data_IF_219272090597
#
_entry.id   IF_219272090597
#
_cell.length_a   1.000
_cell.length_b   1.000
_cell.length_c   1.000
_cell.angle_alpha   90.00
_cell.angle_beta   90.00
_cell.angle_gamma   90.00
#
_symmetry.space_group_name_H-M   'P 1'
#
loop_
_entity.id
_entity.type
_entity.pdbx_description
1 polymer ?
#
# COMPACT_ATOMS: atom_id res chain seq x y z
N UNK A 1 -27.10 21.30 -16.79
CA UNK A 1 -26.48 21.15 -15.93
C UNK A 1 -25.57 19.56 -14.99
N UNK A 2 -25.77 18.39 -15.13
CA UNK A 2 -25.37 17.72 -14.68
C UNK A 2 -24.34 17.38 -15.61
N UNK A 3 -24.19 17.38 -16.99
CA UNK A 3 -23.37 16.66 -17.64
C UNK A 3 -21.93 17.13 -17.69
N UNK A 4 -22.11 18.90 -17.89
CA UNK A 4 -21.20 19.08 -17.99
C UNK A 4 -20.27 19.68 -16.59
N UNK A 5 -20.58 19.60 -15.49
CA UNK A 5 -20.08 19.11 -14.52
C UNK A 5 -19.38 17.36 -14.26
N UNK A 6 -19.76 16.46 -15.08
CA UNK A 6 -19.13 14.87 -14.72
C UNK A 6 -18.12 15.53 -16.02
N UNK A 7 -18.07 16.38 -17.19
CA UNK A 7 -17.13 16.79 -18.19
C UNK A 7 -15.73 17.61 -18.07
N UNK A 8 -16.28 18.32 -17.05
CA UNK A 8 -14.77 19.21 -16.17
C UNK A 8 -14.53 18.06 -15.52
N UNK A 9 -14.99 17.46 -14.70
CA UNK A 9 -14.18 16.27 -13.38
C UNK A 9 -13.58 15.33 -14.33
N UNK A 10 -14.02 14.67 -15.17
CA UNK A 10 -13.09 14.27 -16.41
C UNK A 10 -11.55 14.77 -16.79
N UNK A 11 -11.59 15.83 -17.28
CA UNK A 11 -10.58 16.49 -17.54
C UNK A 11 -9.75 16.84 -16.44
N UNK A 12 -10.27 16.95 -15.49
CA UNK A 12 -9.39 17.32 -13.97
C UNK A 12 -8.70 15.88 -13.83
N UNK A 13 -9.34 14.86 -13.95
CA UNK A 13 -8.73 13.47 -13.41
C UNK A 13 -7.88 13.38 -14.61
N UNK A 14 -7.79 13.58 -15.95
CA UNK A 14 -7.48 13.17 -16.94
C UNK A 14 -6.13 13.69 -16.66
N UNK A 15 -5.88 15.98 -15.92
CA UNK A 15 -4.86 16.18 -15.85
C UNK A 15 -3.95 15.71 -14.30
N UNK A 16 -4.81 15.19 -13.95
CA UNK A 16 -4.44 14.61 -12.64
C UNK A 16 -3.19 13.04 -12.39
N UNK A 17 -3.48 12.60 -13.48
CA UNK A 17 -3.15 11.28 -13.78
C UNK A 17 -1.72 11.76 -14.71
N UNK A 18 -0.74 12.83 -15.14
CA UNK A 18 0.12 12.99 -15.33
C UNK A 18 0.81 13.04 -13.96
N UNK A 19 0.19 13.35 -12.38
CA UNK A 19 1.09 13.50 -11.22
C UNK A 19 1.68 12.27 -10.78
N UNK A 20 2.43 11.72 -10.84
CA UNK A 20 2.94 10.28 -10.32
C UNK A 20 3.29 10.34 -8.72
N UNK A 21 3.25 11.50 -8.36
CA UNK A 21 3.14 11.88 -6.69
C UNK A 21 2.51 12.20 -5.73
N UNK A 22 0.74 12.46 -6.46
CA UNK A 22 -0.18 13.21 -5.76
C UNK A 22 -0.34 11.68 -4.36
N UNK A 23 0.02 12.47 -3.59
CA UNK A 23 -0.53 11.97 -2.28
C UNK A 23 -1.90 12.06 -1.33
N UNK A 24 -2.60 13.12 -1.58
CA UNK A 24 -3.62 13.52 -1.30
C UNK A 24 -4.60 14.10 -1.99
N UNK A 25 -5.83 13.79 -2.25
CA UNK A 25 -6.84 13.41 -3.35
C UNK A 25 -8.46 14.08 -2.49
N UNK A 26 -8.38 15.54 -2.46
CA UNK A 26 -9.92 15.67 -1.49
C UNK A 26 -11.01 16.46 -2.57
N UNK A 27 -12.12 15.25 -3.07
CA UNK A 27 -13.21 15.76 -3.74
C UNK A 27 -14.17 15.86 -2.92
N UNK A 28 -14.62 17.28 -3.12
CA UNK A 28 -15.89 17.89 -2.57
C UNK A 28 -16.86 18.20 -3.94
N UNK A 29 -18.03 17.37 -4.20
CA UNK A 29 -19.20 18.14 -4.83
C UNK A 29 -20.42 17.76 -4.59
N UNK A 30 -21.37 18.73 -4.85
CA UNK A 30 -23.18 18.97 -4.84
C UNK A 30 -23.40 17.68 -5.37
N UNK A 31 -23.38 17.20 -6.23
CA UNK A 31 -23.38 15.52 -6.18
C UNK A 31 -22.35 14.55 -7.19
N UNK A 32 -22.42 13.35 -6.21
CA UNK A 32 -21.42 12.40 -6.68
C UNK A 32 -22.42 11.36 -7.45
N UNK A 33 -21.86 11.71 -9.41
CA UNK A 33 -22.45 10.63 -10.38
C UNK A 33 -21.70 9.32 -10.11
N UNK A 34 -22.66 8.26 -10.32
CA UNK A 34 -21.81 6.89 -10.72
C UNK A 34 -20.85 6.97 -11.82
N UNK A 35 -20.84 8.09 -13.18
CA UNK A 35 -19.69 7.69 -13.80
C UNK A 35 -18.44 8.83 -13.28
N UNK A 36 -18.73 9.41 -12.61
CA UNK A 36 -17.59 10.43 -12.37
C UNK A 36 -17.25 9.46 -10.66
N UNK A 37 -17.97 8.37 -9.93
CA UNK A 37 -17.23 7.44 -8.95
C UNK A 37 -16.33 6.18 -9.57
N UNK A 38 -17.07 6.21 -11.06
CA UNK A 38 -16.54 5.05 -12.05
C UNK A 38 -14.94 5.63 -12.39
N UNK A 39 -14.97 7.02 -13.02
CA UNK A 39 -13.76 7.87 -13.38
C UNK A 39 -12.63 7.62 -12.40
N UNK A 40 -13.54 8.29 -11.05
CA UNK A 40 -12.40 8.08 -9.75
C UNK A 40 -11.78 6.70 -8.97
N UNK A 41 -12.66 6.45 -9.16
CA UNK A 41 -12.22 4.65 -9.07
C UNK A 41 -10.93 4.02 -9.56
N UNK A 42 -10.98 4.50 -11.19
CA UNK A 42 -9.92 4.26 -12.26
C UNK A 42 -8.29 5.34 -11.64
N UNK A 43 -8.71 6.73 -11.45
CA UNK A 43 -7.86 7.55 -11.43
C UNK A 43 -7.26 7.16 -10.03
N UNK A 44 -7.83 6.35 -8.67
CA UNK A 44 -7.37 6.65 -7.44
C UNK A 44 -6.75 4.74 -7.81
N UNK A 45 -7.25 4.28 -8.44
CA UNK A 45 -6.30 2.43 -9.19
C UNK A 45 -5.12 2.68 -9.95
N UNK A 46 -4.69 4.27 -10.37
CA UNK A 46 -3.06 4.78 -10.83
C UNK A 46 -2.54 4.75 -10.17
N UNK A 47 -3.02 5.34 -8.76
CA UNK A 47 -2.20 5.61 -7.55
C UNK A 47 -2.04 4.74 -6.73
N UNK A 48 -1.59 3.73 -6.50
CA UNK A 48 -1.93 2.34 -6.01
C UNK A 48 -0.56 2.89 -4.90
N UNK A 49 0.66 3.38 -5.16
CA UNK A 49 2.05 3.31 -4.48
C UNK A 49 2.08 4.54 -3.85
N UNK A 50 1.36 5.76 -4.20
CA UNK A 50 1.82 7.42 -4.13
C UNK A 50 0.14 8.21 -3.46
N UNK A 51 -0.58 7.64 -3.83
CA UNK A 51 -2.11 8.06 -2.78
C UNK A 51 -2.06 7.40 -1.44
N UNK A 52 -1.86 8.57 -0.31
CA UNK A 52 -2.09 8.04 0.85
C UNK A 52 -3.75 8.35 1.41
N UNK A 53 -4.28 9.81 1.26
CA UNK A 53 -5.24 10.21 1.48
C UNK A 53 -5.97 10.31 0.56
N UNK A 54 -7.55 9.68 1.15
CA UNK A 54 -8.20 10.19 -0.28
C UNK A 54 -9.86 10.73 0.88
N UNK A 55 -10.33 11.80 0.44
CA UNK A 55 -11.61 12.70 1.04
C UNK A 55 -12.65 12.65 -0.24
N UNK A 56 -13.77 12.28 0.16
CA UNK A 56 -14.94 12.43 -0.45
C UNK A 56 -15.99 12.52 0.39
N UNK A 57 -16.48 14.19 -0.22
CA UNK A 57 -17.58 15.18 0.75
C UNK A 57 -18.61 15.29 -0.57
N UNK A 58 -19.69 14.58 -0.50
CA UNK A 58 -21.33 15.19 -1.19
C UNK A 58 -22.09 15.93 -0.31
N UNK A 59 -22.39 16.73 -1.02
CA UNK A 59 -23.90 17.63 -0.12
C UNK A 59 -25.33 16.82 -0.98
N UNK A 60 -25.59 16.11 -1.75
CA UNK A 60 -26.52 15.42 -2.21
C UNK A 60 -26.49 13.91 -1.70
N UNK A 61 -27.50 13.50 -1.95
CA UNK A 61 -27.72 11.95 -1.77
C UNK A 61 -26.74 10.88 -2.64
N UNK A 62 -26.15 10.03 -2.35
CA UNK A 62 -25.54 9.18 -2.84
C UNK A 62 -26.36 7.81 -3.03
N UNK A 63 -26.65 7.64 -4.35
CA UNK A 63 -27.34 6.37 -4.77
C UNK A 63 -26.42 5.03 -4.26
N UNK A 64 -26.88 4.12 -4.01
CA UNK A 64 -26.45 2.82 -3.56
C UNK A 64 -25.19 2.12 -4.53
N UNK A 65 -25.90 2.72 -6.32
CA UNK A 65 -24.32 2.10 -7.02
C UNK A 65 -22.87 3.21 -6.67
N UNK A 66 -23.18 4.49 -6.41
CA UNK A 66 -22.30 5.40 -6.09
C UNK A 66 -21.55 5.05 -4.82
N UNK A 67 -21.98 4.47 -3.73
CA UNK A 67 -21.40 3.88 -2.89
C UNK A 67 -20.97 2.41 -2.89
N UNK A 68 -21.64 1.49 -3.73
CA UNK A 68 -20.73 0.04 -3.94
C UNK A 68 -19.75 0.27 -4.80
N UNK A 69 -19.19 1.29 -5.62
CA UNK A 69 -17.95 1.69 -6.54
C UNK A 69 -17.09 2.05 -5.85
N UNK A 70 -17.81 3.06 -4.44
CA UNK A 70 -16.27 3.69 -3.86
C UNK A 70 -16.24 2.53 -2.36
N UNK A 71 -16.72 1.66 -2.46
CA UNK A 71 -16.57 0.57 -1.17
C UNK A 71 -15.53 -0.34 -2.39
N UNK A 72 -15.87 -0.45 -3.37
CA UNK A 72 -14.93 -1.75 -4.28
C UNK A 72 -13.45 -0.68 -4.41
N UNK A 73 -13.52 0.51 -4.68
CA UNK A 73 -12.30 1.12 -4.99
C UNK A 73 -11.55 1.20 -3.74
N UNK A 74 -12.11 1.72 -2.32
CA UNK A 74 -11.38 1.39 -1.14
C UNK A 74 -10.60 -0.39 -0.83
N UNK A 75 -11.57 -0.82 -0.63
CA UNK A 75 -11.39 -2.42 -0.07
C UNK A 75 -10.32 -3.11 -1.60
N UNK A 76 -10.27 -2.51 -2.66
CA UNK A 76 -9.15 -2.97 -3.27
C UNK A 76 -7.53 -2.23 -3.38
N UNK A 77 -7.76 -1.11 -2.43
CA UNK A 77 -6.48 0.11 -2.81
C UNK A 77 -6.05 -0.11 -1.08
N UNK A 78 -5.48 -1.33 -0.76
CA UNK A 78 -4.74 -1.91 0.00
C UNK A 78 -3.58 -0.26 0.97
N UNK A 79 -3.22 0.46 -0.22
CA UNK A 79 -2.58 1.12 0.42
C UNK A 79 -3.11 2.55 0.95
N UNK A 80 -3.93 2.55 0.54
CA UNK A 80 -4.73 3.77 1.36
C UNK A 80 -4.49 3.78 2.87
N UNK A 81 -4.14 4.64 3.79
CA UNK A 81 -4.03 4.64 4.81
C UNK A 81 -4.99 5.90 5.71
N UNK A 82 -5.57 6.60 4.97
CA UNK A 82 -6.28 7.97 5.08
C UNK A 82 -7.65 7.78 4.51
N UNK A 83 -8.59 7.39 4.94
CA UNK A 83 -10.27 7.52 3.63
C UNK A 83 -11.33 8.05 4.64
N UNK A 84 -12.04 9.08 3.65
CA UNK A 84 -13.26 9.68 4.42
C UNK A 84 -13.63 9.49 3.26
N UNK A 85 -15.51 9.49 3.75
CA UNK A 85 -16.64 9.23 2.57
C UNK A 85 -17.47 9.90 3.72
N UNK A 86 -18.16 11.42 3.09
CA UNK A 86 -18.99 12.05 3.81
C UNK A 86 -19.86 12.20 2.82
N UNK A 87 -21.60 12.03 3.27
CA UNK A 87 -23.04 12.33 2.61
C UNK A 87 -24.20 12.17 3.46
N UNK A 88 -24.91 13.24 3.35
CA UNK A 88 -25.59 13.77 4.14
C UNK A 88 -26.94 13.04 4.50
N UNK A 89 -26.92 11.84 3.46
CA UNK A 89 -27.83 10.57 3.79
C UNK A 89 -27.65 9.43 4.48
N UNK A 90 -28.40 9.52 6.00
CA UNK A 90 -27.12 8.65 7.09
C UNK A 90 -27.76 7.30 6.77
N UNK A 91 -29.13 6.99 6.13
CA UNK A 91 -29.88 5.39 6.58
C UNK A 91 -29.20 4.20 5.57
N UNK A 92 -28.55 4.57 4.18
CA UNK A 92 -27.83 3.27 3.77
C UNK A 92 -26.80 3.61 3.58
N UNK A 93 -26.24 4.25 3.98
CA UNK A 93 -24.55 4.82 4.51
C UNK A 93 -24.26 3.81 5.34
N UNK A 94 -25.03 3.49 5.66
CA UNK A 94 -24.49 2.55 7.39
C UNK A 94 -23.88 1.39 6.86
N UNK A 95 -24.71 0.94 6.12
CA UNK A 95 -23.31 -0.72 5.37
C UNK A 95 -22.18 -0.49 4.66
N UNK A 96 -22.23 0.31 3.95
CA UNK A 96 -21.13 0.76 3.01
C UNK A 96 -20.23 1.72 3.77
N UNK A 97 -20.45 1.86 4.82
CA UNK A 97 -19.60 2.99 5.90
C UNK A 97 -19.26 1.20 6.23
N UNK A 98 -19.67 0.68 7.26
CA UNK A 98 -18.83 -0.61 7.97
C UNK A 98 -17.77 -1.14 6.93
N UNK A 99 -17.74 -1.30 5.87
CA UNK A 99 -17.26 -2.09 4.94
C UNK A 99 -16.08 -1.39 4.40
N UNK A 100 -15.99 -0.26 4.71
CA UNK A 100 -15.36 0.85 4.06
C UNK A 100 -14.26 1.11 5.30
N UNK A 101 -15.02 1.37 6.79
CA UNK A 101 -14.49 1.05 7.97
C UNK A 101 -13.54 -0.25 8.18
N UNK A 102 -14.07 -1.38 7.72
CA UNK A 102 -13.49 -2.70 7.97
C UNK A 102 -11.85 -2.85 7.17
N UNK A 103 -12.39 -2.23 5.84
CA UNK A 103 -11.14 -1.80 5.12
C UNK A 103 -9.79 -1.59 5.25
N UNK A 104 -10.28 0.00 6.14
CA UNK A 104 -9.55 1.09 6.45
C UNK A 104 -8.92 0.41 7.86
N UNK A 105 -9.29 0.07 8.62
CA UNK A 105 -8.56 -1.17 9.76
C UNK A 105 -7.72 -2.13 9.37
N UNK A 106 -8.25 -3.07 8.39
CA UNK A 106 -7.34 -4.30 7.95
C UNK A 106 -6.24 -3.69 7.09
N UNK A 107 -6.19 -2.39 6.41
CA UNK A 107 -4.65 -1.22 5.74
C UNK A 107 -4.33 -0.77 6.56
N UNK A 108 -4.45 -0.53 8.05
CA UNK A 108 -3.99 -0.03 9.29
C UNK A 108 -3.42 -0.85 9.84
N UNK A 109 -3.64 -1.84 9.66
CA UNK A 109 -3.36 -3.40 10.93
C UNK A 109 -1.89 -3.83 9.55
N UNK A 110 -2.41 -4.04 8.16
CA UNK A 110 -0.87 -4.24 7.18
C UNK A 110 0.19 -2.99 7.82
N UNK A 111 0.07 -1.83 7.38
CA UNK A 111 0.43 -0.88 7.45
C UNK A 111 1.08 -1.25 9.24
N UNK A 112 0.80 -1.23 10.01
CA UNK A 112 1.24 -1.89 11.32
C UNK A 112 2.30 -3.00 11.80
N UNK A 113 1.96 -3.68 11.12
CA UNK A 113 2.76 -5.40 10.79
C UNK A 113 3.90 -5.31 9.90
N UNK A 114 3.90 -3.91 8.91
CA UNK A 114 5.22 -3.82 8.33
C UNK A 114 5.54 -2.93 9.16
N UNK A 115 5.25 -1.32 9.45
CA UNK A 115 6.14 -0.84 10.25
C UNK A 115 6.72 -2.06 11.10
N UNK A 116 6.31 -3.00 12.35
CA UNK A 116 7.02 -3.57 13.05
C UNK A 116 8.30 -4.09 12.84
N UNK A 117 8.19 -4.65 11.34
CA UNK A 117 9.38 -5.54 10.90
C UNK A 117 10.44 -4.06 11.08
N UNK A 118 10.47 -3.19 10.32
CA UNK A 118 10.89 -2.29 10.07
C UNK A 118 11.98 -1.99 11.34
N UNK A 119 10.76 -1.53 12.39
CA UNK A 119 11.29 -1.00 13.99
C UNK A 119 12.19 -2.14 14.45
N UNK A 120 11.83 -3.21 14.14
CA UNK A 120 12.62 -4.64 14.99
C UNK A 120 14.08 -4.65 14.44
N UNK A 121 14.75 -4.01 13.44
CA UNK A 121 15.65 -3.98 12.94
C UNK A 121 16.48 -2.48 13.75
N UNK A 122 16.34 -2.17 14.47
CA UNK A 122 16.10 -0.71 15.16
C UNK A 122 17.42 -0.64 16.18
N UNK A 123 17.92 -1.47 16.23
CA UNK A 123 18.96 -2.62 17.90
C UNK A 123 17.89 -2.90 19.11
N UNK A 124 16.53 -3.18 18.97
CA UNK A 124 16.36 -3.98 20.04
C UNK A 124 16.66 -5.30 19.89
N UNK A 125 16.55 -6.25 20.87
CA UNK A 125 16.60 -7.38 20.74
C UNK A 125 15.64 -7.98 19.19
N UNK A 126 16.34 -8.74 18.66
CA UNK A 126 16.11 -9.34 17.55
C UNK A 126 15.06 -10.63 17.65
N UNK A 127 13.77 -9.81 18.13
CA UNK A 127 12.69 -11.37 18.08
C UNK A 127 12.14 -11.15 16.90
N UNK A 128 12.41 -12.02 16.21
CA UNK A 128 12.23 -12.81 15.00
C UNK A 128 10.77 -11.68 14.40
N UNK A 129 11.35 -10.97 13.59
CA UNK A 129 10.58 -9.93 12.33
C UNK A 129 9.98 -11.03 11.91
N UNK A 130 8.33 -11.49 12.47
CA UNK A 130 7.40 -12.64 12.17
C UNK A 130 7.18 -12.14 10.78
N UNK A 131 6.92 -13.85 10.45
CA UNK A 131 6.90 -13.58 8.33
C UNK A 131 5.59 -13.10 8.51
N UNK A 132 4.46 -12.96 8.71
CA UNK A 132 3.79 -12.23 8.44
C UNK A 132 3.91 -10.67 8.36
N UNK A 133 4.66 -10.23 9.36
CA UNK A 133 5.55 -8.52 9.15
C UNK A 133 6.02 -8.52 8.30
N UNK A 134 7.43 -9.16 8.04
CA UNK A 134 8.25 -9.52 6.49
C UNK A 134 7.15 -9.33 5.44
N UNK A 135 5.82 -10.28 5.28
CA UNK A 135 5.21 -10.44 3.82
C UNK A 135 4.36 -8.83 4.06
N UNK A 136 4.01 -8.45 5.09
CA UNK A 136 3.40 -7.27 5.05
C UNK A 136 4.23 -6.20 4.45
N UNK A 137 5.73 -5.35 4.71
CA UNK A 137 7.05 -4.72 4.63
C UNK A 137 6.65 -5.37 3.53
N UNK A 138 6.81 -6.40 2.70
CA UNK A 138 7.39 -6.54 1.30
C UNK A 138 6.13 -6.29 0.24
N UNK A 139 4.84 -6.15 0.59
CA UNK A 139 3.82 -5.39 -0.28
C UNK A 139 3.89 -3.85 0.06
N UNK A 140 3.72 -3.25 1.16
CA UNK A 140 3.84 -2.13 1.77
C UNK A 140 5.63 -1.27 1.22
N UNK A 141 6.37 -1.82 1.15
CA UNK A 141 7.73 -1.17 0.37
C UNK A 141 7.99 -0.44 -0.60
N UNK A 142 7.83 0.73 -0.29
CA UNK A 142 8.29 1.74 -1.51
C UNK A 142 6.80 2.65 -1.40
N UNK A 143 5.69 2.60 -0.82
CA UNK A 143 4.51 3.62 -1.08
C UNK A 143 4.87 4.90 -0.03
N UNK A 144 3.95 5.43 -0.07
CA UNK A 144 3.88 6.75 0.64
C UNK A 144 3.43 6.75 1.86
N UNK A 145 2.62 5.01 1.94
CA UNK A 145 1.59 4.95 3.07
C UNK A 145 2.56 4.65 4.33
N UNK A 146 3.00 3.57 3.74
CA UNK A 146 4.32 3.17 5.00
C UNK A 146 5.60 4.06 5.31
N UNK A 147 6.04 5.29 4.37
CA UNK A 147 6.67 5.93 4.70
C UNK A 147 6.28 7.08 5.83
N UNK A 148 4.87 7.56 5.70
CA UNK A 148 4.08 8.48 6.27
C UNK A 148 3.63 7.59 7.62
N UNK A 149 3.01 6.70 7.71
CA UNK A 149 3.03 6.04 8.68
C UNK A 149 4.26 6.19 10.24
N UNK A 150 5.60 5.58 9.49
CA UNK A 150 7.14 5.22 10.21
C UNK A 150 7.16 6.48 10.79
N UNK A 151 7.13 7.71 10.19
CA UNK A 151 7.23 9.14 10.47
C UNK A 151 6.32 9.37 11.72
N UNK A 152 5.48 9.26 11.70
CA UNK A 152 4.23 9.63 12.92
C UNK A 152 4.47 8.26 13.71
N UNK A 153 5.10 7.07 13.84
CA UNK A 153 5.26 6.22 14.97
C UNK A 153 6.44 6.29 15.59
N UNK A 154 7.48 6.69 14.60
CA UNK A 154 8.76 6.72 15.21
C UNK A 154 8.97 8.60 15.94
N UNK A 155 8.52 9.29 15.43
CA UNK A 155 8.61 10.58 15.57
C UNK A 155 10.46 11.12 14.34
N UNK A 156 10.84 10.27 14.06
CA UNK A 156 11.86 10.77 13.28
C UNK A 156 11.75 11.22 11.65
N UNK A 157 12.84 11.86 11.30
CA UNK A 157 12.87 12.73 10.14
C UNK A 157 12.40 11.92 8.92
N UNK A 158 11.63 12.14 8.19
CA UNK A 158 11.78 11.41 6.46
C UNK A 158 13.11 10.56 6.20
N UNK A 159 13.90 11.49 6.08
CA UNK A 159 15.26 10.96 5.54
C UNK A 159 15.75 9.79 6.42
N UNK A 160 15.37 9.45 7.44
CA UNK A 160 15.83 9.11 8.50
C UNK A 160 15.03 7.73 8.69
N UNK A 161 13.60 8.02 8.04
CA UNK A 161 12.90 6.63 7.94
C UNK A 161 13.05 5.95 6.92
N UNK A 162 13.12 7.30 5.75
CA UNK A 162 14.01 6.49 4.14
C UNK A 162 15.56 5.29 4.44
N UNK A 163 16.28 5.72 5.42
CA UNK A 163 16.89 5.23 5.73
C UNK A 163 16.76 3.67 6.50
N UNK A 164 15.78 3.58 7.01
CA UNK A 164 15.41 2.61 8.35
C UNK A 164 14.88 1.73 7.58
N UNK A 165 14.13 2.01 6.44
CA UNK A 165 12.86 1.22 5.26
C UNK A 165 13.92 0.42 4.54
N UNK A 166 15.18 1.12 3.80
CA UNK A 166 15.89 0.93 2.78
C UNK A 166 16.91 -0.47 3.95
N UNK A 167 17.44 -0.39 4.79
CA UNK A 167 18.13 -1.27 5.90
C UNK A 167 16.91 -2.71 5.70
N UNK A 168 15.64 -2.19 6.39
CA UNK A 168 14.61 -3.31 6.18
C UNK A 168 14.88 -4.29 4.69
N UNK A 169 14.74 -3.28 3.90
CA UNK A 169 14.32 -4.38 2.69
C UNK A 169 15.84 -4.48 2.19
N UNK A 170 17.08 -4.02 2.71
CA UNK A 170 18.61 -5.02 2.37
C UNK A 170 18.23 -6.27 3.43
N UNK A 171 17.79 -6.20 4.17
CA UNK A 171 17.83 -7.37 5.49
C UNK A 171 16.83 -8.53 4.81
N UNK A 172 15.26 -7.73 4.09
CA UNK A 172 14.66 -8.81 3.68
C UNK A 172 15.15 -9.55 2.99
N UNK A 173 15.66 -8.98 1.83
CA UNK A 173 16.19 -9.50 0.84
C UNK A 173 17.92 -10.75 0.67
N UNK A 174 18.54 -10.24 1.87
CA UNK A 174 19.38 -11.28 2.47
C UNK A 174 18.94 -12.30 2.79
N UNK A 175 18.12 -12.28 3.12
CA UNK A 175 16.92 -13.44 4.37
C UNK A 175 15.70 -13.79 3.37
N UNK A 176 15.42 -13.23 1.97
CA UNK A 176 14.73 -14.05 1.32
C UNK A 176 14.31 -15.34 1.30
N UNK A 177 15.02 -16.21 1.44
CA UNK A 177 14.54 -17.76 1.04
C UNK A 177 14.17 -17.98 2.42
N UNK A 178 14.58 -17.77 3.91
CA UNK A 178 14.05 -18.09 5.31
C UNK A 178 12.64 -17.22 4.95
N UNK A 179 12.74 -15.93 4.88
CA UNK A 179 10.89 -15.59 5.03
C UNK A 179 10.12 -15.85 3.58
N UNK A 180 10.47 -16.57 2.80
CA UNK A 180 9.79 -17.06 1.82
C UNK A 180 9.37 -18.47 2.04
N UNK A 181 9.92 -19.00 3.45
CA UNK A 181 9.86 -20.56 3.63
C UNK A 181 10.89 -21.71 2.87
N UNK A 182 11.61 -21.40 2.03
CA UNK A 182 12.24 -22.05 0.43
C UNK A 182 12.97 -22.61 2.02
N UNK A 183 13.66 -22.30 2.71
CA UNK A 183 14.89 -22.72 3.77
C UNK A 183 14.49 -21.91 5.51
N UNK A 184 15.04 -23.29 5.82
CA UNK A 184 15.14 -23.09 7.57
C UNK A 184 16.21 -22.21 7.97
N UNK A 185 17.15 -21.83 7.17
CA UNK A 185 18.36 -21.82 7.79
C UNK A 185 19.45 -20.69 6.42
N UNK A 186 19.52 -21.78 5.80
CA UNK A 186 20.31 -20.97 4.48
C UNK A 186 20.41 -21.99 3.73
N UNK A 187 21.21 -21.87 2.56
CA UNK A 187 21.02 -22.45 1.17
C UNK A 187 22.59 -22.93 1.11
N UNK A 188 22.66 -24.61 1.03
CA UNK A 188 24.07 -24.85 0.93
C UNK A 188 23.95 -25.49 -0.24
N UNK A 189 24.65 -25.69 -1.49
CA UNK A 189 25.05 -26.56 -3.09
C UNK A 189 26.46 -27.64 -2.11
N UNK A 190 25.48 -28.83 -2.51
CA UNK A 190 26.95 -30.13 -2.48
C UNK A 190 27.61 -29.72 -3.59
N UNK A 191 28.92 -30.24 -3.58
CA UNK A 191 30.01 -30.17 -4.67
C UNK A 191 29.56 -30.41 -5.67
N UNK A 192 30.07 -29.50 -6.67
CA UNK A 192 29.32 -29.17 -8.20
C UNK A 192 30.59 -29.78 -8.79
N UNK A 193 30.44 -29.30 -10.16
CA UNK A 193 31.04 -29.99 -11.46
C UNK A 193 32.05 -29.10 -11.79
N UNK A 194 32.44 -27.41 -11.19
CA UNK A 194 32.90 -26.48 -11.62
C UNK A 194 32.36 -25.46 -11.71
N UNK A 195 30.53 -25.81 -11.63
CA UNK A 195 30.21 -24.15 -12.27
C UNK A 195 29.47 -23.56 -11.03
N UNK A 196 29.55 -22.30 -11.57
CA UNK A 196 29.21 -21.57 -9.70
C UNK A 196 27.41 -22.10 -9.81
N UNK A 197 27.75 -22.20 -8.36
CA UNK A 197 26.33 -22.55 -7.38
C UNK A 197 25.74 -21.49 -6.44
N UNK A 198 24.26 -21.47 -6.44
CA UNK A 198 23.62 -20.67 -6.10
C UNK A 198 24.39 -19.92 -4.55
N UNK A 199 24.83 -20.86 -3.67
CA UNK A 199 25.87 -20.66 -2.42
C UNK A 199 26.75 -19.97 -2.51
N UNK A 200 27.66 -19.78 -4.15
CA UNK A 200 28.70 -19.15 -4.38
C UNK A 200 28.57 -17.98 -4.76
N UNK A 201 27.06 -17.39 -4.92
CA UNK A 201 26.41 -16.12 -5.10
C UNK A 201 26.90 -15.27 -3.94
N UNK A 202 27.48 -13.67 -4.42
CA UNK A 202 28.05 -12.69 -3.32
C UNK A 202 26.52 -12.40 -2.82
N UNK A 203 26.62 -11.16 -1.76
CA UNK A 203 25.28 -10.56 -1.19
C UNK A 203 24.96 -9.37 -2.73
N UNK A 204 25.12 -8.66 -3.18
CA UNK A 204 24.97 -8.35 -4.11
C UNK A 204 24.48 -8.59 -5.50
N UNK A 205 24.77 -9.41 -5.82
CA UNK A 205 24.32 -10.45 -6.82
C UNK A 205 23.02 -11.44 -6.14
N UNK A 206 23.15 -11.79 -4.94
CA UNK A 206 21.70 -12.02 -4.49
C UNK A 206 20.59 -11.23 -4.29
N UNK A 207 20.50 -10.27 -3.93
CA UNK A 207 19.98 -8.80 -3.69
C UNK A 207 19.60 -9.06 -5.21
N UNK A 208 20.45 -8.39 -6.31
CA UNK A 208 19.69 -8.52 -7.78
C UNK A 208 18.77 -9.15 -8.53
N UNK A 209 18.76 -10.53 -7.94
CA UNK A 209 17.89 -11.32 -8.20
C UNK A 209 16.95 -11.35 -7.11
N UNK A 210 16.90 -11.05 -6.28
CA UNK A 210 15.58 -11.50 -5.24
C UNK A 210 15.22 -10.08 -4.94
N UNK A 211 15.37 -8.75 -5.50
CA UNK A 211 14.51 -7.55 -5.66
C UNK A 211 13.55 -7.86 -6.61
N UNK A 212 13.71 -9.07 -7.70
CA UNK A 212 12.13 -9.16 -8.82
C UNK A 212 11.46 -10.54 -8.29
N UNK A 213 11.73 -10.50 -7.05
CA UNK A 213 10.84 -11.47 -6.31
C UNK A 213 10.33 -10.66 -5.35
N UNK A 214 8.60 -11.61 -4.91
CA UNK A 214 7.84 -11.24 -3.94
C UNK A 214 7.64 -12.61 -3.47
N UNK A 215 7.96 -12.21 -2.03
CA UNK A 215 6.85 -13.06 -0.89
C UNK A 215 5.93 -13.49 -1.34
N UNK A 216 5.19 -13.24 -1.83
CA UNK A 216 4.17 -13.80 -1.91
C UNK A 216 3.76 -14.74 -3.73
N UNK A 217 5.02 -14.75 -3.81
CA UNK A 217 5.39 -15.27 -5.67
C UNK A 217 5.32 -16.95 -4.77
N UNK A 218 5.89 -17.46 -3.60
CA UNK A 218 6.30 -18.62 -3.26
C UNK A 218 5.27 -19.23 -1.97
N UNK A 219 4.98 -20.58 -2.59
CA UNK A 219 3.55 -20.82 -2.26
C UNK A 219 4.09 -22.22 -1.16
#
# INVERSE_FOLDING_TARGET
MSEETAQVMAEIFDALKCNPRLRKLTLITSRLTLKTAQLLSVLVGQFKRSLVELRIGSTGNMSDAVLGVLEEMITKHVFLSKVSVRCCAWKDAVRACAAMDDAKEQNQGLLNKAAKFVMSLDGRPKASAKHHCAFAFDELCGTASLQEHLVSLSGKSELQVSMDVNKARCYLQDNYMIYAGVVRARVLCEAGDGSTQLDALNVDCWRSIVQYLKLSDVV
#
